data_IF_759576891559
#
_entry.id   IF_759576891559
#
_cell.length_a   1.000
_cell.length_b   1.000
_cell.length_c   1.000
_cell.angle_alpha   90.00
_cell.angle_beta   90.00
_cell.angle_gamma   90.00
#
_symmetry.space_group_name_H-M   'P 1'
#
loop_
_entity.id
_entity.type
_entity.pdbx_description
1 polymer ?
#
# COMPACT_ATOMS: atom_id res chain seq x y z
N UNK A 1 3.03 1.73 -27.20
CA UNK A 1 4.60 1.07 -26.66
C UNK A 1 5.46 1.61 -26.17
N UNK A 2 6.35 1.82 -25.62
CA UNK A 2 7.11 2.48 -24.73
C UNK A 2 8.25 2.08 -25.15
N UNK A 3 9.29 3.12 -26.09
CA UNK A 3 10.64 2.64 -26.45
C UNK A 3 11.28 2.94 -24.89
N UNK A 4 11.55 1.12 -24.77
CA UNK A 4 12.36 0.88 -23.53
C UNK A 4 13.85 0.87 -23.96
N UNK A 5 15.24 1.14 -23.04
CA UNK A 5 16.49 0.64 -23.70
C UNK A 5 16.76 -0.50 -23.34
N UNK A 6 17.11 -1.54 -24.03
CA UNK A 6 16.94 -3.05 -24.21
C UNK A 6 17.87 -3.56 -22.98
N UNK A 7 19.44 -3.17 -22.75
CA UNK A 7 20.08 -3.30 -21.87
C UNK A 7 19.23 -2.75 -20.34
N UNK A 8 18.68 -1.83 -20.39
CA UNK A 8 18.08 -1.56 -19.17
C UNK A 8 16.80 -2.42 -18.71
N UNK A 9 16.23 -2.71 -19.52
CA UNK A 9 14.99 -3.79 -19.86
C UNK A 9 15.45 -4.98 -19.31
N UNK A 10 16.85 -5.21 -19.34
CA UNK A 10 17.39 -6.99 -19.50
C UNK A 10 18.07 -6.53 -17.60
N UNK A 11 18.48 -5.67 -17.44
CA UNK A 11 18.84 -5.17 -15.83
C UNK A 11 17.48 -5.31 -15.05
N UNK A 12 16.79 -4.37 -15.41
CA UNK A 12 14.95 -4.65 -14.58
C UNK A 12 14.76 -5.96 -14.65
N UNK A 13 14.69 -6.77 -15.58
CA UNK A 13 14.40 -8.05 -15.78
C UNK A 13 15.37 -8.80 -14.23
N UNK A 14 16.55 -8.85 -14.75
CA UNK A 14 17.28 -9.89 -13.56
C UNK A 14 16.99 -9.15 -12.11
N UNK A 15 16.74 -7.82 -11.66
CA UNK A 15 16.60 -7.57 -10.62
C UNK A 15 15.43 -8.63 -10.12
N UNK A 16 14.40 -8.29 -10.74
CA UNK A 16 13.24 -8.95 -10.70
C UNK A 16 13.13 -10.51 -10.36
N UNK A 17 14.05 -11.18 -11.19
CA UNK A 17 14.18 -12.33 -10.98
C UNK A 17 15.25 -12.87 -9.71
N UNK A 18 15.73 -12.41 -9.77
CA UNK A 18 16.85 -12.59 -8.76
C UNK A 18 16.55 -12.05 -7.42
N UNK A 19 15.65 -11.18 -6.86
CA UNK A 19 15.34 -11.11 -5.72
C UNK A 19 14.12 -12.23 -5.44
N UNK A 20 13.15 -12.20 -6.26
CA UNK A 20 12.21 -13.69 -6.24
C UNK A 20 12.98 -14.99 -5.91
N UNK A 21 14.31 -14.81 -6.18
CA UNK A 21 14.87 -15.84 -6.57
C UNK A 21 15.31 -16.26 -4.99
N UNK A 22 15.86 -15.18 -4.16
CA UNK A 22 16.19 -14.65 -2.96
C UNK A 22 15.02 -15.01 -2.18
N UNK A 23 14.15 -14.68 -2.11
CA UNK A 23 12.62 -15.10 -1.60
C UNK A 23 12.36 -16.61 -1.72
N UNK A 24 12.06 -17.38 -2.88
CA UNK A 24 12.07 -18.21 -2.64
C UNK A 24 13.29 -18.95 -1.74
N UNK A 25 14.21 -19.11 -1.72
CA UNK A 25 15.55 -19.84 -1.32
C UNK A 25 14.82 -19.54 0.05
N UNK A 26 15.29 -18.43 0.59
CA UNK A 26 14.27 -18.05 2.23
C UNK A 26 13.50 -18.64 2.75
N UNK A 27 12.29 -18.78 1.88
CA UNK A 27 11.01 -19.51 2.24
C UNK A 27 11.15 -21.26 2.11
N UNK A 28 12.14 -21.50 1.75
CA UNK A 28 12.32 -23.00 1.02
C UNK A 28 13.61 -23.26 2.52
N UNK A 29 14.05 -22.26 2.55
CA UNK A 29 15.08 -22.56 3.91
C UNK A 29 16.40 -22.99 4.05
N UNK A 30 16.91 -22.46 2.94
CA UNK A 30 18.50 -22.78 2.12
C UNK A 30 18.96 -21.21 3.12
N UNK A 31 20.31 -22.16 3.27
CA UNK A 31 21.10 -21.09 4.25
C UNK A 31 21.87 -20.24 2.83
N UNK A 32 22.01 -18.88 3.60
CA UNK A 32 22.81 -18.05 3.20
C UNK A 32 24.32 -18.36 2.38
N UNK A 33 24.73 -17.53 1.57
CA UNK A 33 24.48 -16.71 1.06
C UNK A 33 23.03 -17.09 -0.39
N UNK A 34 22.17 -16.16 -0.85
CA UNK A 34 20.99 -16.72 -1.51
C UNK A 34 21.16 -16.45 -2.89
N UNK A 35 22.47 -15.41 -3.78
CA UNK A 35 22.84 -14.63 -4.39
C UNK A 35 24.06 -14.44 -4.67
N UNK A 36 25.05 -14.22 -5.50
CA UNK A 36 26.53 -13.96 -6.05
C UNK A 36 26.15 -12.55 -5.89
N UNK A 37 24.96 -11.50 -6.22
CA UNK A 37 25.01 -10.19 -6.39
C UNK A 37 25.41 -9.36 -4.98
N UNK A 38 26.87 -8.36 -5.07
CA UNK A 38 27.15 -7.90 -4.14
C UNK A 38 26.37 -6.99 -3.67
N UNK A 39 25.57 -6.11 -4.21
CA UNK A 39 24.05 -5.50 -4.01
C UNK A 39 22.79 -6.38 -2.59
N UNK A 40 22.50 -6.99 -3.55
CA UNK A 40 21.37 -8.04 -3.09
C UNK A 40 21.69 -8.46 -1.62
N UNK A 41 23.22 -9.47 -1.64
CA UNK A 41 23.75 -9.61 -0.45
C UNK A 41 23.78 -8.56 0.83
N UNK A 42 23.97 -7.43 0.68
CA UNK A 42 23.90 -6.57 1.44
C UNK A 42 23.12 -5.26 1.99
N UNK A 43 21.86 -5.11 0.82
CA UNK A 43 20.94 -4.43 1.30
C UNK A 43 19.65 -5.04 0.98
N UNK A 44 18.57 -4.96 1.45
CA UNK A 44 17.61 -5.24 1.89
C UNK A 44 16.22 -4.35 0.62
N UNK A 45 15.92 -5.23 0.01
CA UNK A 45 14.75 -4.56 -1.26
C UNK A 45 13.38 -5.18 -0.48
N UNK A 46 12.60 -4.26 -0.63
CA UNK A 46 10.79 -5.03 -0.92
C UNK A 46 10.79 -6.30 -1.99
N UNK A 47 9.75 -7.06 -1.57
CA UNK A 47 9.25 -8.27 -2.13
C UNK A 47 8.84 -7.65 -3.73
N UNK A 48 9.28 -8.41 -4.62
CA UNK A 48 8.70 -8.20 -6.04
C UNK A 48 6.93 -7.94 -5.91
N UNK A 49 6.64 -8.98 -5.35
CA UNK A 49 4.97 -9.23 -5.81
C UNK A 49 4.62 -8.73 -3.93
N UNK A 50 3.70 -7.77 -4.76
CA UNK A 50 3.07 -7.12 -3.09
C UNK A 50 2.46 -7.85 -1.66
N UNK A 51 1.87 -9.09 -2.66
CA UNK A 51 1.19 -10.20 -1.72
C UNK A 51 2.37 -11.51 -1.29
N UNK A 52 3.33 -11.30 -1.54
CA UNK A 52 4.44 -11.53 -0.71
C UNK A 52 5.39 -11.11 0.47
N UNK A 53 4.79 -9.81 0.36
CA UNK A 53 5.36 -9.58 1.51
C UNK A 53 4.83 -9.16 2.92
N UNK A 54 5.83 -9.95 3.68
CA UNK A 54 4.88 -10.32 5.98
C UNK A 54 4.36 -9.71 6.17
N UNK A 55 4.03 -8.23 5.95
CA UNK A 55 3.15 -7.71 6.35
C UNK A 55 1.98 -7.58 6.11
N UNK A 56 1.40 -7.75 4.55
CA UNK A 56 0.59 -8.12 3.61
C UNK A 56 -0.09 -9.11 3.49
N UNK A 57 1.22 -9.98 3.74
CA UNK A 57 0.48 -11.50 4.24
C UNK A 57 -0.29 -11.34 5.19
N UNK A 58 0.37 -11.28 6.11
CA UNK A 58 -0.55 -10.57 7.84
C UNK A 58 -1.62 -10.33 7.28
N UNK A 59 -1.75 -9.18 7.02
CA UNK A 59 -3.13 -8.13 7.09
C UNK A 59 -4.14 -8.91 6.30
N UNK A 60 -3.72 -9.34 4.93
CA UNK A 60 -4.49 -10.55 4.16
C UNK A 60 -5.48 -11.54 4.88
N UNK A 61 -4.76 -12.12 5.46
CA UNK A 61 -5.48 -13.45 6.36
C UNK A 61 -6.04 -13.12 7.78
N UNK A 62 -5.30 -11.71 7.90
CA UNK A 62 -6.32 -11.70 9.13
C UNK A 62 -7.29 -10.48 9.61
N UNK A 63 -7.34 -9.73 8.46
CA UNK A 63 -8.19 -8.74 8.39
C UNK A 63 -8.86 -8.69 7.23
N UNK A 64 -8.26 -8.66 5.48
CA UNK A 64 -8.53 -8.23 4.48
C UNK A 64 -9.55 -9.50 4.03
N UNK A 65 -9.04 -10.72 4.15
CA UNK A 65 -10.28 -12.01 3.91
C UNK A 65 -11.02 -11.91 4.84
N UNK A 66 -11.17 -12.12 5.82
CA UNK A 66 -12.19 -11.85 6.82
C UNK A 66 -13.34 -10.87 6.51
N UNK A 67 -12.94 -9.55 6.44
CA UNK A 67 -13.63 -8.35 6.06
C UNK A 67 -14.12 -8.74 4.67
N UNK A 68 -13.79 -9.76 3.60
CA UNK A 68 -13.62 -9.27 2.03
C UNK A 68 -14.90 -8.59 1.49
N UNK A 69 -15.95 -9.31 1.85
CA UNK A 69 -17.29 -8.89 1.67
C UNK A 69 -18.30 -8.01 2.47
N UNK A 70 -17.68 -7.66 3.51
CA UNK A 70 -18.26 -6.78 4.64
C UNK A 70 -17.63 -5.07 4.34
N UNK A 71 -18.79 -4.57 4.42
CA UNK A 71 -18.27 -2.81 4.29
C UNK A 71 -17.13 -2.09 5.06
N UNK A 72 -17.28 -3.15 6.00
CA UNK A 72 -16.19 -2.79 7.38
C UNK A 72 -14.97 -2.69 6.60
N UNK A 73 -14.27 -3.78 5.71
CA UNK A 73 -13.33 -3.79 5.05
C UNK A 73 -12.43 -2.40 4.79
N UNK A 74 -13.40 -1.69 4.03
CA UNK A 74 -13.13 -0.33 3.68
C UNK A 74 -12.00 0.44 5.18
N UNK A 75 -12.26 0.76 6.39
CA UNK A 75 -11.96 1.38 7.13
C UNK A 75 -10.86 0.72 7.99
N UNK A 76 -11.32 -0.86 7.69
CA UNK A 76 -10.11 -2.01 8.82
C UNK A 76 -8.83 -1.59 7.60
N UNK A 77 -9.36 -1.67 6.11
CA UNK A 77 -7.76 -1.36 5.43
C UNK A 77 -7.36 0.01 5.68
N UNK A 78 -7.95 0.99 6.25
CA UNK A 78 -7.98 2.64 6.17
C UNK A 78 -6.53 2.46 7.58
N UNK A 79 -7.29 2.19 8.64
CA UNK A 79 -6.99 1.95 10.10
C UNK A 79 -5.85 1.47 9.70
N UNK A 80 -5.55 0.11 9.47
CA UNK A 80 -4.32 -0.57 9.23
C UNK A 80 -3.02 -0.51 8.20
N UNK A 81 -3.47 0.35 7.26
CA UNK A 81 -2.45 0.49 6.65
C UNK A 81 -1.64 2.14 7.18
N UNK A 82 -2.21 2.66 8.14
CA UNK A 82 -1.54 3.83 9.04
C UNK A 82 -0.67 3.54 9.84
N UNK A 83 -0.71 2.46 10.34
CA UNK A 83 0.31 2.04 11.39
C UNK A 83 1.22 1.06 10.44
N UNK A 84 0.72 -0.17 9.31
CA UNK A 84 1.31 -1.25 8.71
C UNK A 84 3.04 -1.90 9.33
N UNK A 85 1.89 -2.26 10.38
CA UNK A 85 2.89 -3.00 12.06
C UNK A 85 2.12 -4.11 12.08
N UNK A 86 2.18 -5.30 12.38
CA UNK A 86 1.90 -6.45 12.30
C UNK A 86 1.11 -6.55 13.92
N UNK A 87 2.10 -6.15 14.73
CA UNK A 87 2.08 -5.39 16.66
C UNK A 87 0.84 -4.59 16.25
N UNK A 88 0.79 -3.94 16.02
CA UNK A 88 0.38 -2.82 15.87
C UNK A 88 -1.16 -3.44 15.73
N UNK A 89 -1.80 -4.06 14.41
CA UNK A 89 -2.81 -5.01 13.85
C UNK A 89 -3.47 -5.82 14.79
N UNK A 90 -2.35 -6.43 15.85
CA UNK A 90 -3.16 -7.58 16.88
C UNK A 90 -3.81 -6.83 17.90
N UNK A 91 -3.12 -5.80 18.45
CA UNK A 91 -3.99 -4.46 19.52
C UNK A 91 -5.17 -3.96 18.65
N UNK A 92 -5.20 -3.84 17.74
CA UNK A 92 -6.54 -2.90 16.64
C UNK A 92 -7.28 -4.34 16.85
N UNK A 93 -7.20 -5.34 16.51
CA UNK A 93 -7.78 -6.66 16.50
C UNK A 93 -8.63 -6.79 17.84
N UNK A 94 -7.84 -7.41 18.93
CA UNK A 94 -7.52 -7.57 20.32
C UNK A 94 -9.26 -6.44 21.07
N UNK A 95 -8.66 -5.01 20.64
CA UNK A 95 -9.63 -3.95 21.59
C UNK A 95 -10.38 -3.40 20.19
N UNK A 96 -10.96 -4.82 19.14
CA UNK A 96 -11.93 -4.31 18.06
C UNK A 96 -12.15 -2.93 17.82
N UNK A 97 -10.82 -2.26 17.61
CA UNK A 97 -10.88 -0.93 16.87
C UNK A 97 -10.54 -0.87 15.44
N UNK A 98 -10.68 -1.91 14.45
CA UNK A 98 -11.02 -1.97 12.96
C UNK A 98 -12.59 -1.90 12.85
N UNK A 99 -12.99 -2.31 13.54
CA UNK A 99 -14.84 -1.90 13.42
C UNK A 99 -15.13 -1.29 14.51
N UNK A 100 -14.87 -0.63 15.42
CA UNK A 100 -15.62 0.18 16.60
C UNK A 100 -14.03 1.51 16.45
N UNK A 101 -14.07 2.10 16.08
CA UNK A 101 -12.80 3.05 16.32
C UNK A 101 -13.02 3.92 17.31
N UNK A 102 -12.03 3.98 18.78
CA UNK A 102 -11.97 5.00 19.44
C UNK A 102 -10.63 5.49 19.82
N UNK A 103 -10.25 6.82 18.92
CA UNK A 103 -9.13 7.47 19.38
C UNK A 103 -8.36 6.99 20.61
N UNK A 104 -9.38 7.40 21.90
CA UNK A 104 -8.37 7.72 23.00
C UNK A 104 -8.06 6.17 23.18
N UNK A 105 -8.64 5.48 23.15
CA UNK A 105 -8.89 3.90 23.28
C UNK A 105 -7.39 3.68 22.52
N UNK A 106 -7.59 4.06 20.81
CA UNK A 106 -6.19 3.28 20.07
C UNK A 106 -4.95 3.91 20.44
N UNK A 107 -5.07 5.13 20.91
CA UNK A 107 -3.88 5.88 21.90
C UNK A 107 -3.25 5.03 22.96
N UNK A 108 -4.36 4.80 23.81
CA UNK A 108 -3.40 4.49 24.99
C UNK A 108 -3.46 3.30 24.61
N UNK A 109 -3.23 2.24 23.87
CA UNK A 109 -3.49 1.06 23.60
C UNK A 109 -2.35 0.28 22.72
N UNK A 110 -1.78 1.32 21.93
CA UNK A 110 -1.08 1.25 20.55
C UNK A 110 0.06 1.52 21.53
N UNK A 111 0.54 3.04 22.36
CA UNK A 111 1.21 3.52 23.08
C UNK A 111 1.94 2.61 23.89
N UNK A 112 1.14 1.57 24.59
CA UNK A 112 1.97 0.46 25.50
C UNK A 112 2.81 -0.52 24.78
N UNK A 113 3.13 -0.75 23.43
CA UNK A 113 4.34 -0.83 22.27
C UNK A 113 5.85 -0.14 22.34
N UNK A 114 6.90 -0.26 22.41
CA UNK A 114 7.72 0.04 22.25
C UNK A 114 7.75 0.54 20.17
N UNK A 115 7.40 -0.02 19.72
CA UNK A 115 7.46 -0.10 17.96
C UNK A 115 5.89 0.29 18.05
N UNK A 116 5.11 1.01 17.04
CA UNK A 116 3.59 0.83 16.93
C UNK A 116 3.51 1.58 15.08
N UNK A 117 4.68 1.81 14.55
CA UNK A 117 4.37 2.41 13.26
C UNK A 117 5.92 1.52 12.68
N UNK A 118 5.03 0.88 11.01
CA UNK A 118 6.29 0.66 10.00
C UNK A 118 7.71 2.00 10.42
N UNK A 119 8.35 1.45 10.02
CA UNK A 119 9.89 2.59 9.50
C UNK A 119 9.72 2.47 8.13
N UNK A 120 8.82 1.74 7.41
CA UNK A 120 8.99 2.42 5.78
C UNK A 120 8.33 2.91 5.05
N UNK A 121 7.32 3.72 6.06
CA UNK A 121 6.23 4.34 5.47
C UNK A 121 7.12 5.87 6.28
N UNK A 122 7.32 7.30 5.33
CA UNK A 122 7.03 8.36 5.73
C UNK A 122 5.66 8.87 5.55
N UNK A 123 5.11 8.69 6.81
CA UNK A 123 3.55 9.59 7.15
C UNK A 123 3.53 11.09 7.23
N UNK A 124 3.09 12.06 6.88
CA UNK A 124 2.91 13.36 7.33
C UNK A 124 1.63 13.26 8.35
N UNK A 125 1.60 14.11 9.26
CA UNK A 125 0.89 13.56 10.14
C UNK A 125 0.25 15.58 10.83
N UNK A 126 -0.40 15.88 11.44
CA UNK A 126 -0.67 17.38 12.34
C UNK A 126 0.53 17.98 12.56
N UNK A 127 1.10 18.61 12.53
CA UNK A 127 2.49 18.85 13.14
C UNK A 127 2.43 19.75 14.86
N UNK A 128 0.97 19.83 15.25
CA UNK A 128 0.67 20.18 16.41
C UNK A 128 0.36 19.10 17.30
N UNK A 129 0.45 17.97 16.85
CA UNK A 129 0.63 16.55 17.25
C UNK A 129 1.78 15.82 17.42
N UNK A 130 1.63 15.11 18.59
CA UNK A 130 2.89 14.02 18.75
C UNK A 130 2.10 12.86 17.43
N UNK A 131 3.34 11.81 16.96
CA UNK A 131 3.18 11.41 15.50
C UNK A 131 1.51 10.18 16.00
N UNK A 132 1.85 9.56 16.90
CA UNK A 132 0.58 8.89 17.17
C UNK A 132 -1.17 9.78 17.51
N UNK A 133 -0.87 10.56 17.97
CA UNK A 133 -2.04 11.29 18.49
C UNK A 133 -2.46 11.64 16.49
N UNK A 134 -1.76 12.16 16.30
CA UNK A 134 -1.75 12.86 14.57
C UNK A 134 -2.31 11.73 13.34
N UNK A 135 -1.73 10.36 13.83
CA UNK A 135 -2.17 9.05 13.09
C UNK A 135 -3.43 9.19 13.35
N UNK A 136 -4.02 9.18 14.93
CA UNK A 136 -5.32 8.34 15.32
C UNK A 136 -6.41 9.79 15.40
N UNK A 137 -5.87 11.00 14.77
CA UNK A 137 -6.71 12.27 14.30
C UNK A 137 -7.01 11.75 12.81
N UNK A 138 -5.71 11.93 11.95
CA UNK A 138 -6.37 11.40 10.66
C UNK A 138 -7.43 10.30 10.44
N UNK A 139 -7.39 8.99 11.16
CA UNK A 139 -7.95 8.02 11.03
C UNK A 139 -9.60 8.51 11.48
N UNK A 140 -9.62 9.58 12.84
CA UNK A 140 -10.97 9.58 13.09
C UNK A 140 -11.69 10.84 12.26
N UNK A 141 -10.97 11.58 11.23
CA UNK A 141 -11.60 12.05 10.28
C UNK A 141 -12.05 11.79 9.11
N UNK A 142 -11.61 10.15 8.47
CA UNK A 142 -12.15 9.25 7.74
C UNK A 142 -13.25 8.55 8.48
N UNK A 143 -13.09 8.09 10.03
CA UNK A 143 -14.06 7.41 10.66
C UNK A 143 -15.41 7.91 10.34
N UNK A 144 -15.10 9.59 10.61
CA UNK A 144 -16.86 10.34 10.97
C UNK A 144 -17.28 9.91 9.46
N UNK A 145 -17.00 10.01 8.43
CA UNK A 145 -17.76 10.00 7.20
C UNK A 145 -17.59 8.80 6.61
N UNK A 146 -17.07 7.43 7.51
CA UNK A 146 -16.99 6.15 7.26
C UNK A 146 -18.58 5.41 6.02
N UNK A 147 -19.37 5.82 6.82
CA UNK A 147 -20.83 5.42 5.95
C UNK A 147 -20.87 5.97 4.68
N UNK A 148 -20.62 7.77 4.41
CA UNK A 148 -20.44 8.12 3.22
C UNK A 148 -19.55 7.34 2.09
N UNK A 149 -18.10 6.95 2.52
CA UNK A 149 -17.30 6.82 1.84
C UNK A 149 -17.86 4.81 1.29
N UNK A 150 -18.32 4.29 2.25
CA UNK A 150 -19.25 2.76 2.24
C UNK A 150 -20.33 2.88 1.61
N UNK A 151 -21.02 3.97 1.37
CA UNK A 151 -22.34 3.78 0.14
C UNK A 151 -21.64 4.13 -1.05
N UNK A 152 -20.66 5.35 -1.10
CA UNK A 152 -20.05 5.45 -2.49
C UNK A 152 -19.74 4.43 -3.18
N UNK A 153 -18.67 3.45 -2.45
CA UNK A 153 -18.51 2.37 -3.20
C UNK A 153 -19.06 1.50 -3.07
N UNK A 154 -19.67 1.38 -2.64
CA UNK A 154 -20.99 0.31 -2.97
C UNK A 154 -22.31 0.31 -4.18
N UNK A 155 -22.15 1.91 -3.97
CA UNK A 155 -22.65 2.65 -5.34
C UNK A 155 -22.19 2.01 -6.54
N UNK A 156 -20.79 2.58 -6.52
CA UNK A 156 -20.22 2.20 -7.50
C UNK A 156 -20.36 0.64 -8.28
N UNK A 157 -19.98 0.05 -6.98
CA UNK A 157 -20.27 -2.08 -7.31
C UNK A 157 -21.27 -2.01 -7.47
N UNK A 158 -22.50 -1.83 -7.03
CA UNK A 158 -23.98 -1.69 -7.67
C UNK A 158 -24.13 -1.20 -9.04
N UNK A 159 -23.33 -0.50 -9.63
CA UNK A 159 -23.42 0.17 -11.06
C UNK A 159 -22.74 -0.54 -11.80
N UNK A 160 -21.44 -1.39 -11.56
CA UNK A 160 -20.00 -1.81 -12.46
C UNK A 160 -19.70 -0.61 -12.44
N UNK A 161 -19.39 0.78 -11.88
CA UNK A 161 -18.61 1.56 -12.22
C UNK A 161 -17.43 1.45 -11.15
N UNK A 162 -16.95 1.33 -10.49
CA UNK A 162 -15.63 0.15 -9.56
C UNK A 162 -14.59 1.09 -10.41
N UNK A 163 -13.81 1.61 -9.49
CA UNK A 163 -12.71 1.95 -10.06
C UNK A 163 -11.72 2.81 -9.12
N UNK A 164 -10.13 1.64 -9.46
CA UNK A 164 -9.01 2.23 -8.75
C UNK A 164 -8.41 3.75 -8.05
N UNK A 165 -8.93 4.08 -9.64
CA UNK A 165 -8.15 5.45 -10.00
C UNK A 165 -9.84 6.52 -9.03
N UNK A 166 -10.90 6.06 -9.23
CA UNK A 166 -12.04 6.96 -8.19
C UNK A 166 -11.76 6.74 -7.20
N UNK A 167 -11.31 5.30 -6.37
CA UNK A 167 -11.54 5.50 -5.34
C UNK A 167 -10.54 6.13 -4.40
N UNK A 168 -9.02 5.73 -5.43
CA UNK A 168 -7.89 6.86 -5.05
C UNK A 168 -8.26 8.34 -4.63
N UNK A 169 -8.30 8.65 -5.73
CA UNK A 169 -9.02 10.11 -5.98
C UNK A 169 -9.97 10.61 -5.04
N UNK A 170 -10.80 9.84 -4.37
CA UNK A 170 -11.80 10.44 -3.48
C UNK A 170 -11.56 10.07 -2.03
N UNK A 171 -9.96 9.27 -1.99
CA UNK A 171 -9.69 8.80 -0.40
C UNK A 171 -8.36 10.15 -0.24
N UNK A 172 -7.86 10.81 -1.53
CA UNK A 172 -6.73 11.70 -0.89
C UNK A 172 -7.47 13.47 -0.93
N UNK A 173 -8.65 13.41 -1.04
CA UNK A 173 -9.44 14.34 0.38
C UNK A 173 -9.56 14.47 1.39
N UNK A 174 -9.05 13.44 1.74
CA UNK A 174 -9.13 13.34 3.49
C UNK A 174 -7.56 14.10 4.22
N UNK A 175 -7.70 14.83 5.28
CA UNK A 175 -6.40 15.53 5.38
C UNK A 175 -5.34 14.24 5.52
N UNK A 176 -4.31 14.37 5.02
CA UNK A 176 -2.56 13.74 5.06
C UNK A 176 -3.04 12.19 4.46
N UNK A 177 -3.86 12.40 3.92
CA UNK A 177 -3.90 10.98 3.09
C UNK A 177 -3.76 11.23 1.97
N UNK A 178 -2.79 11.59 1.64
CA UNK A 178 -1.71 11.77 0.20
C UNK A 178 -1.67 10.39 -0.91
N UNK A 179 -1.03 10.83 -1.81
CA UNK A 179 -1.08 9.78 -3.02
C UNK A 179 -0.51 8.50 -2.61
N UNK A 180 0.68 8.37 -1.51
CA UNK A 180 1.06 7.50 -1.50
C UNK A 180 0.02 6.37 -0.47
N UNK A 181 -0.35 7.33 0.64
CA UNK A 181 -1.43 6.10 1.75
C UNK A 181 -2.78 5.99 1.37
N UNK A 182 -3.33 6.98 0.16
CA UNK A 182 -4.54 6.36 -0.53
C UNK A 182 -4.21 4.95 -1.67
N UNK A 183 -2.98 4.98 -1.99
CA UNK A 183 -2.41 3.85 -3.08
C UNK A 183 -2.21 2.54 -2.36
N UNK A 184 -1.60 3.18 -1.00
CA UNK A 184 -1.75 1.08 -0.05
C UNK A 184 -3.06 0.71 0.14
N UNK A 185 -4.48 1.49 -0.02
CA UNK A 185 -5.29 1.43 0.28
C UNK A 185 -6.25 0.49 -0.34
N UNK A 186 -5.68 1.69 -1.62
CA UNK A 186 -6.42 0.92 -2.74
C UNK A 186 -6.26 -0.72 -3.33
N UNK A 187 -4.66 -0.53 -3.67
CA UNK A 187 -4.23 -1.69 -3.25
C UNK A 187 -4.40 -3.40 -3.05
N UNK A 188 -5.02 -2.51 -1.69
CA UNK A 188 -5.67 -4.02 -0.91
C UNK A 188 -7.20 -4.23 -1.15
N UNK A 189 -7.88 -2.64 -1.55
CA UNK A 189 -8.88 -2.72 -1.59
C UNK A 189 -9.61 -3.80 -2.95
N UNK A 190 -8.26 -3.77 -3.89
CA UNK A 190 -8.79 -4.22 -5.38
C UNK A 190 -8.88 -5.95 -5.10
N UNK A 191 -8.96 -6.25 -3.97
CA UNK A 191 -9.01 -8.11 -3.51
C UNK A 191 -10.50 -8.33 -2.63
N UNK A 192 -10.93 -7.05 -2.71
CA UNK A 192 -12.51 -6.92 -1.75
C UNK A 192 -13.83 -6.96 -2.77
N UNK A 193 -14.95 -7.17 -2.39
CA UNK A 193 -16.38 -6.81 -3.06
C UNK A 193 -15.72 -5.46 -3.65
N UNK A 194 -15.40 -4.91 -3.31
CA UNK A 194 -15.40 -2.77 -3.93
C UNK A 194 -14.96 -2.53 -5.06
N UNK A 195 -13.79 -3.47 -5.23
CA UNK A 195 -13.03 -3.03 -6.17
C UNK A 195 -12.56 -4.54 -6.75
N UNK A 196 -12.79 -6.01 -6.42
CA UNK A 196 -12.39 -6.83 -7.07
C UNK A 196 -12.94 -7.13 -8.56
N UNK A 197 -13.64 -6.15 -9.33
CA UNK A 197 -14.33 -6.22 -10.67
C UNK A 197 -13.92 -4.91 -11.04
N UNK A 198 -13.29 -4.34 -10.35
CA UNK A 198 -12.99 -2.72 -11.43
C UNK A 198 -12.23 -2.58 -12.23
N UNK A 199 -12.51 -1.84 -13.56
CA UNK A 199 -12.23 -1.96 -15.07
C UNK A 199 -10.70 -1.91 -14.98
N UNK A 200 -10.41 -1.45 -14.23
CA UNK A 200 -9.24 -0.61 -13.94
C UNK A 200 -7.92 -1.73 -13.04
N UNK A 201 -8.65 -2.19 -12.62
CA UNK A 201 -7.77 -3.41 -11.46
C UNK A 201 -6.83 -3.94 -11.88
N UNK A 202 -6.41 -4.11 -13.17
CA UNK A 202 -4.87 -4.72 -13.93
C UNK A 202 -4.27 -3.25 -14.66
N UNK A 203 -4.86 -2.72 -14.85
CA UNK A 203 -4.00 -1.32 -15.98
C UNK A 203 -4.33 0.06 -15.19
N UNK A 204 -4.66 0.13 -14.19
CA UNK A 204 -4.13 1.67 -13.31
C UNK A 204 -3.35 1.39 -12.07
N UNK A 205 -2.02 2.01 -11.73
CA UNK A 205 -1.58 2.55 -10.48
C UNK A 205 -0.64 3.51 -11.04
N UNK A 206 -0.52 3.99 -9.19
CA UNK A 206 -0.40 5.36 -8.88
C UNK A 206 1.20 5.18 -8.72
N UNK A 207 2.20 5.85 -9.92
CA UNK A 207 3.48 6.03 -9.78
C UNK A 207 3.97 6.78 -9.04
N UNK A 208 4.55 6.41 -8.13
CA UNK A 208 5.40 7.00 -7.05
C UNK A 208 6.80 7.32 -7.23
N UNK A 209 7.34 8.15 -6.50
CA UNK A 209 9.10 8.88 -6.94
C UNK A 209 10.33 7.49 -7.17
N UNK A 210 9.84 6.48 -7.06
CA UNK A 210 10.36 5.29 -7.24
C UNK A 210 10.33 4.63 -8.31
N UNK A 211 9.22 4.37 -8.91
CA UNK A 211 8.55 3.97 -9.97
C UNK A 211 9.26 4.76 -11.22
N UNK A 212 8.67 6.48 -10.82
CA UNK A 212 8.98 7.11 -12.09
C UNK A 212 10.84 7.44 -12.16
N UNK A 213 11.55 7.14 -11.25
CA UNK A 213 13.01 7.09 -11.65
C UNK A 213 12.72 6.29 -12.37
N UNK A 214 12.66 4.71 -11.78
CA UNK A 214 12.12 3.30 -12.86
C UNK A 214 12.47 3.50 -13.91
N UNK A 215 11.10 3.81 -14.78
CA UNK A 215 10.94 4.42 -15.89
C UNK A 215 11.59 5.41 -16.57
N UNK A 216 12.21 6.36 -15.90
CA UNK A 216 12.99 7.43 -16.60
C UNK A 216 14.32 6.84 -16.57
N UNK A 217 15.04 5.84 -15.78
CA UNK A 217 16.10 5.26 -16.22
C UNK A 217 15.58 3.90 -17.84
N UNK A 218 14.24 3.26 -17.91
CA UNK A 218 14.46 2.62 -18.60
C UNK A 218 14.11 3.01 -19.95
N UNK A 219 13.70 4.23 -20.04
CA UNK A 219 13.68 5.41 -21.29
C UNK A 219 15.05 6.41 -21.83
N UNK A 220 15.75 6.10 -20.59
CA UNK A 220 17.24 7.15 -20.97
C UNK A 220 16.95 8.54 -20.31
N UNK A 221 15.51 8.94 -19.97
CA UNK A 221 15.54 10.06 -19.63
C UNK A 221 16.39 10.76 -18.02
N UNK A 222 16.48 11.94 -17.78
CA UNK A 222 16.62 12.42 -16.69
C UNK A 222 16.42 11.95 -15.15
N UNK A 223 16.63 11.62 -14.66
CA UNK A 223 16.20 10.51 -13.42
C UNK A 223 14.98 11.19 -12.71
N UNK A 224 15.66 12.49 -12.69
CA UNK A 224 14.59 14.23 -11.69
C UNK A 224 13.21 14.11 -12.60
N UNK A 225 12.78 13.66 -13.96
CA UNK A 225 11.86 14.00 -14.70
C UNK A 225 10.95 13.36 -13.66
N UNK A 226 9.91 14.67 -13.81
CA UNK A 226 8.51 13.76 -12.89
C UNK A 226 7.62 14.88 -12.94
N UNK A 227 7.05 15.50 -14.31
CA UNK A 227 6.39 16.39 -14.98
C UNK A 227 4.71 15.18 -14.34
N UNK A 228 3.99 16.34 -14.17
CA UNK A 228 2.34 15.57 -13.90
C UNK A 228 1.62 15.61 -14.87
N UNK A 229 2.16 15.76 -16.31
CA UNK A 229 0.83 16.11 -17.39
C UNK A 229 1.77 14.71 -17.86
N UNK A 230 2.52 14.10 -17.39
CA UNK A 230 2.71 12.71 -18.38
C UNK A 230 2.03 11.27 -17.80
N UNK A 231 1.71 10.51 -18.93
CA UNK A 231 0.78 9.32 -18.69
C UNK A 231 2.01 8.48 -17.96
N UNK A 232 2.47 8.62 -16.79
CA UNK A 232 3.11 7.70 -15.95
C UNK A 232 2.22 6.07 -15.77
N UNK A 233 0.78 6.17 -16.36
CA UNK A 233 0.37 4.79 -16.07
C UNK A 233 0.35 4.01 -17.24
N UNK A 234 0.63 4.43 -18.34
CA UNK A 234 0.71 3.80 -19.56
C UNK A 234 2.15 3.44 -19.58
N UNK A 235 3.18 4.14 -19.54
CA UNK A 235 4.38 3.34 -19.45
C UNK A 235 4.62 2.35 -18.24
N UNK A 236 4.24 2.20 -17.39
CA UNK A 236 3.80 1.24 -16.27
C UNK A 236 2.41 -0.20 -16.45
N UNK A 237 1.87 -0.20 -17.78
CA UNK A 237 1.59 -1.19 -18.44
C UNK A 237 2.32 -1.35 -19.92
N UNK A 238 3.02 -0.76 -20.17
CA UNK A 238 3.95 -1.40 -21.63
C UNK A 238 4.98 -1.91 -21.27
#
# INVERSE_FOLDING_TARGET
>A
MTDFIPEELERYRYWQVEREKIRLLKEGGAEPPWTDDPILQNFKFCQVFREDDRTTRWFAKHIREPLSNSPNVLMATVIFRWFNLIETGRTLIEHDLLLNWDRKKAIKEITKQPKWITGAYIIKTPNSMDKVTGVAECISHMWQDRNYLIDTLGEDWMNKESSLEKTWTMLRDYPYMGPFMAYEVVTDLRWTHFLEHAEDRLTWANAGPGAMRGLNRLTGRDLGFSKRSHDWNKEMND
#
